data_IF_295746613358
#
_entry.id   IF_295746613358
#
_cell.length_a   1.000
_cell.length_b   1.000
_cell.length_c   1.000
_cell.angle_alpha   90.00
_cell.angle_beta   90.00
_cell.angle_gamma   90.00
#
_symmetry.space_group_name_H-M   'P 1'
#
loop_
_entity.id
_entity.type
_entity.pdbx_description
1 polymer ?
#
# COMPACT_ATOMS: atom_id res chain seq x y z
N UNK A 1 -51.04 -21.08 -10.50
CA UNK A 1 -49.90 -20.92 -9.84
C UNK A 1 -49.01 -19.59 -9.89
N UNK A 2 -48.42 -18.93 -8.65
CA UNK A 2 -48.00 -17.80 -8.79
C UNK A 2 -46.37 -17.72 -8.72
N UNK A 3 -45.66 -17.24 -9.84
CA UNK A 3 -44.48 -17.28 -10.19
C UNK A 3 -43.90 -16.60 -9.49
N UNK A 4 -43.10 -16.77 -8.34
CA UNK A 4 -42.54 -15.52 -7.27
C UNK A 4 -41.74 -14.88 -8.39
N UNK A 5 -42.21 -13.46 -8.01
CA UNK A 5 -41.17 -12.24 -8.18
C UNK A 5 -39.85 -12.41 -8.36
N UNK A 6 -39.10 -12.22 -8.78
CA UNK A 6 -37.79 -12.09 -8.33
C UNK A 6 -37.23 -10.63 -8.05
N UNK A 7 -36.85 -10.74 -6.77
CA UNK A 7 -37.07 -9.30 -6.64
C UNK A 7 -35.37 -9.13 -6.55
N UNK A 8 -34.77 -8.29 -7.42
CA UNK A 8 -33.07 -7.87 -7.33
C UNK A 8 -32.44 -6.78 -6.92
N UNK A 9 -31.75 -6.91 -5.87
CA UNK A 9 -31.41 -5.86 -4.61
C UNK A 9 -29.42 -5.74 -4.92
N UNK A 10 -29.49 -4.09 -5.79
CA UNK A 10 -28.10 -3.90 -6.07
C UNK A 10 -27.05 -3.39 -5.04
N UNK A 11 -27.09 -4.12 -4.23
CA UNK A 11 -25.96 -3.18 -2.98
C UNK A 11 -24.59 -2.54 -3.96
N UNK A 12 -23.99 -1.53 -3.41
CA UNK A 12 -22.99 -0.92 -3.92
C UNK A 12 -22.11 -1.25 -3.01
N UNK A 13 -21.17 -1.76 -2.57
CA UNK A 13 -19.99 -1.72 -1.55
C UNK A 13 -18.93 -0.72 -2.16
N UNK A 14 -18.47 0.22 -1.41
CA UNK A 14 -17.43 0.92 -1.59
C UNK A 14 -15.90 0.21 -0.63
N UNK A 15 -14.67 -0.09 -0.81
CA UNK A 15 -13.88 0.11 -0.27
C UNK A 15 -12.97 1.19 0.60
N UNK A 16 -13.56 1.37 1.91
CA UNK A 16 -12.28 2.36 2.34
C UNK A 16 -10.46 2.59 1.64
N UNK A 17 -10.19 3.05 1.04
CA UNK A 17 -8.45 2.29 0.75
C UNK A 17 -7.55 2.67 1.30
N UNK A 18 -7.68 3.64 2.82
CA UNK A 18 -6.97 4.85 3.28
C UNK A 18 -6.19 3.85 4.10
N UNK A 19 -7.14 2.74 4.48
CA UNK A 19 -6.50 1.71 5.76
C UNK A 19 -5.31 1.08 5.28
N UNK A 20 -5.79 0.46 3.90
CA UNK A 20 -4.83 -0.44 3.16
C UNK A 20 -3.39 0.45 2.67
N UNK A 21 -3.63 1.22 2.23
CA UNK A 21 -2.57 2.14 1.70
C UNK A 21 -1.44 2.44 3.04
N UNK A 22 -2.19 3.02 4.27
CA UNK A 22 -0.83 3.68 5.11
C UNK A 22 -0.24 2.13 5.78
N UNK A 23 -1.07 0.63 5.91
CA UNK A 23 -0.75 -0.15 6.65
C UNK A 23 0.34 -1.08 5.88
N UNK A 24 0.35 -0.85 4.52
CA UNK A 24 0.94 -1.30 3.29
C UNK A 24 2.77 -0.71 2.67
N UNK A 25 2.26 0.53 2.17
CA UNK A 25 3.35 1.40 2.06
C UNK A 25 3.99 1.77 3.18
N UNK A 26 3.70 2.25 4.66
CA UNK A 26 4.47 2.05 5.85
C UNK A 26 5.46 1.25 5.75
N UNK A 27 5.06 -0.70 6.11
CA UNK A 27 5.71 -1.86 6.09
C UNK A 27 6.65 -1.62 5.64
N UNK A 28 6.50 -1.96 3.90
CA UNK A 28 7.44 -1.56 2.91
C UNK A 28 8.69 -0.78 3.17
N UNK A 29 8.29 0.50 3.53
CA UNK A 29 9.62 1.72 3.22
C UNK A 29 10.07 1.19 4.88
N UNK A 30 9.15 1.03 5.78
CA UNK A 30 10.43 0.47 6.83
C UNK A 30 11.54 -0.52 6.69
N UNK A 31 10.93 -1.52 6.14
CA UNK A 31 12.04 -2.80 5.56
C UNK A 31 12.98 -2.21 5.09
N UNK A 32 12.48 -1.20 3.50
CA UNK A 32 13.43 -0.65 2.87
C UNK A 32 14.85 0.09 3.34
N UNK A 33 14.21 0.99 4.22
CA UNK A 33 14.98 1.89 5.18
C UNK A 33 15.89 0.60 6.59
N UNK A 34 15.25 -0.35 6.51
CA UNK A 34 16.20 -0.81 7.37
C UNK A 34 17.14 -1.96 6.87
N UNK A 35 16.95 -2.69 5.54
CA UNK A 35 17.51 -2.81 4.44
C UNK A 35 18.82 -1.90 3.97
N UNK A 36 18.75 -0.97 3.89
CA UNK A 36 19.77 0.40 3.73
C UNK A 36 21.09 0.80 4.74
N UNK A 37 20.76 0.47 5.91
CA UNK A 37 21.11 0.76 7.09
C UNK A 37 22.66 0.24 7.35
N UNK A 38 22.75 -1.16 6.40
CA UNK A 38 24.60 -1.62 6.57
C UNK A 38 25.56 -0.69 5.41
N UNK A 39 24.58 0.17 4.68
CA UNK A 39 25.80 1.21 3.82
C UNK A 39 25.93 2.33 4.92
N UNK A 40 25.58 2.47 6.35
CA UNK A 40 26.58 3.10 6.51
C UNK A 40 27.71 2.83 7.86
N UNK A 41 27.73 1.19 7.99
CA UNK A 41 28.67 0.58 8.52
C UNK A 41 30.06 0.69 7.89
N UNK A 42 31.31 0.07 8.28
CA UNK A 42 32.72 0.31 7.70
C UNK A 42 32.58 -0.96 6.72
N UNK A 43 33.40 -0.73 5.36
CA UNK A 43 33.69 -1.08 4.42
C UNK A 43 34.31 -2.87 4.26
N UNK A 44 34.78 -2.54 5.64
CA UNK A 44 35.46 -4.13 5.92
C UNK A 44 34.82 -5.33 5.99
N UNK A 45 33.89 -4.97 6.65
CA UNK A 45 32.72 -6.51 6.50
C UNK A 45 31.75 -6.38 5.67
N UNK A 46 31.99 -7.25 4.37
CA UNK A 46 30.82 -7.33 3.36
C UNK A 46 30.28 -8.24 3.41
N UNK A 47 30.65 -9.21 4.28
CA UNK A 47 29.55 -10.31 4.38
C UNK A 47 28.58 -10.06 5.49
N UNK A 48 29.06 -9.12 6.38
CA UNK A 48 27.85 -9.02 7.01
C UNK A 48 26.69 -7.70 6.81
N UNK A 49 27.20 -6.91 5.85
CA UNK A 49 26.55 -6.57 5.06
C UNK A 49 25.37 -6.77 4.13
N UNK A 50 25.90 -7.96 3.07
CA UNK A 50 25.65 -9.12 2.28
C UNK A 50 24.19 -9.67 2.82
N UNK A 51 24.54 -9.94 4.16
CA UNK A 51 23.43 -10.71 5.44
C UNK A 51 22.46 -9.81 5.56
N UNK A 52 22.74 -8.63 5.76
CA UNK A 52 21.46 -7.92 6.52
C UNK A 52 20.50 -7.48 4.93
N UNK A 53 20.82 -7.22 3.82
CA UNK A 53 20.60 -7.17 2.24
C UNK A 53 19.83 -8.42 2.16
N UNK A 54 20.17 -9.49 1.94
CA UNK A 54 19.68 -10.62 2.10
C UNK A 54 17.98 -10.81 2.83
N UNK A 55 18.86 -10.10 4.13
CA UNK A 55 17.52 -10.80 5.06
C UNK A 55 16.21 -9.54 4.62
N UNK A 56 16.61 -8.36 4.45
CA UNK A 56 15.65 -7.65 4.05
C UNK A 56 14.94 -7.53 2.65
N UNK A 57 15.62 -8.60 1.66
CA UNK A 57 15.40 -8.97 0.86
C UNK A 57 14.19 -9.66 1.01
N UNK A 58 14.27 -10.87 1.48
CA UNK A 58 13.73 -11.90 1.88
C UNK A 58 12.11 -11.62 3.20
N UNK A 59 12.52 -10.22 3.73
CA UNK A 59 11.05 -9.95 4.40
C UNK A 59 10.53 -8.85 3.72
N UNK A 60 11.02 -8.23 2.60
CA UNK A 60 9.96 -7.74 1.20
C UNK A 60 9.13 -8.63 0.42
N UNK A 61 9.86 -9.48 0.26
CA UNK A 61 8.87 -10.72 -0.77
C UNK A 61 7.92 -11.49 0.50
N UNK A 62 8.58 -11.87 1.68
CA UNK A 62 7.53 -12.78 2.40
C UNK A 62 6.10 -11.35 2.45
N UNK A 63 7.03 -10.29 2.70
CA UNK A 63 5.35 -9.03 3.05
C UNK A 63 4.79 -8.64 1.96
N UNK A 64 5.24 -9.07 0.26
CA UNK A 64 4.20 -9.13 -0.97
C UNK A 64 3.57 -10.39 -0.64
N UNK A 65 4.10 -11.69 -0.23
CA UNK A 65 3.54 -12.97 -0.69
C UNK A 65 1.88 -12.95 0.87
N UNK A 66 2.03 -12.37 2.02
CA UNK A 66 1.39 -11.76 2.78
C UNK A 66 0.17 -11.25 2.73
N UNK A 67 1.09 -9.73 2.14
CA UNK A 67 -0.13 -9.04 1.36
C UNK A 67 -1.17 -9.42 -0.01
N UNK A 68 -0.60 -10.26 -0.58
CA UNK A 68 -1.57 -10.79 -1.64
C UNK A 68 -2.60 -11.90 -1.33
N UNK A 69 -1.83 -12.77 0.23
CA UNK A 69 -2.79 -13.56 0.55
C UNK A 69 -4.62 -12.98 1.15
N UNK A 70 -4.51 -11.62 1.65
CA UNK A 70 -5.51 -11.39 2.15
C UNK A 70 -6.39 -10.53 0.92
N UNK A 71 -6.11 -10.64 -0.37
CA UNK A 71 -6.85 -10.43 -1.19
C UNK A 71 -7.42 -11.63 -2.37
N UNK A 72 -8.38 -11.57 -3.09
CA UNK A 72 -8.17 -12.89 -3.77
C UNK A 72 -7.63 -12.04 -4.73
N UNK A 73 -7.05 -13.74 -5.15
CA UNK A 73 -6.32 -13.58 -6.40
C UNK A 73 -7.01 -13.26 -7.58
N UNK A 74 -6.28 -12.16 -8.25
CA UNK A 74 -6.66 -11.52 -9.12
C UNK A 74 -5.68 -11.56 -10.24
N UNK A 75 -5.44 -12.04 -11.75
CA UNK A 75 -4.76 -12.28 -12.35
C UNK A 75 -4.09 -11.37 -13.27
N UNK A 76 -4.83 -10.01 -12.60
CA UNK A 76 -3.47 -8.50 -13.19
C UNK A 76 -2.95 -7.71 -11.90
N UNK A 77 -1.81 -7.19 -12.61
CA UNK A 77 -0.91 -6.36 -11.79
C UNK A 77 -1.46 -5.78 -10.59
N UNK A 78 -1.68 -5.43 -9.41
CA UNK A 78 -2.06 -4.56 -8.93
C UNK A 78 -1.23 -3.32 -8.45
N UNK A 79 -1.48 -2.25 -8.59
CA UNK A 79 -0.60 -0.67 -7.95
C UNK A 79 0.48 -1.40 -7.22
N UNK A 80 -0.30 -2.19 -5.77
CA UNK A 80 0.87 -2.39 -4.69
C UNK A 80 1.84 -3.48 -4.94
N UNK A 81 1.92 -4.35 -5.69
CA UNK A 81 2.18 -5.29 -6.06
C UNK A 81 3.94 -4.90 -7.02
N UNK A 82 3.15 -4.27 -7.91
CA UNK A 82 4.36 -3.45 -8.71
C UNK A 82 5.30 -2.25 -7.70
N UNK A 83 4.52 -1.69 -6.40
CA UNK A 83 5.39 -0.50 -5.89
C UNK A 83 6.34 -1.21 -4.91
N UNK A 84 5.77 -2.86 -4.76
CA UNK A 84 6.63 -3.96 -3.93
C UNK A 84 7.80 -4.51 -4.95
N UNK A 85 7.65 -4.56 -6.05
CA UNK A 85 8.38 -5.21 -7.13
C UNK A 85 9.45 -4.21 -7.11
N UNK A 86 9.22 -3.06 -7.71
CA UNK A 86 10.69 -1.95 -7.81
C UNK A 86 11.56 -1.31 -6.52
N UNK A 87 10.91 -1.98 -4.79
CA UNK A 87 11.67 -1.63 -3.94
C UNK A 87 12.15 -2.83 -4.22
N UNK A 88 11.69 -4.01 -4.71
CA UNK A 88 12.61 -5.35 -4.34
C UNK A 88 13.88 -5.27 -5.22
N UNK A 89 13.52 -4.45 -6.78
CA UNK A 89 14.58 -4.11 -7.63
C UNK A 89 15.11 -3.44 -7.60
N UNK A 90 15.27 -2.40 -6.30
CA UNK A 90 16.42 -1.32 -6.01
C UNK A 90 17.32 -1.96 -5.03
N UNK A 91 16.79 -2.75 -4.08
CA UNK A 91 17.41 -3.54 -3.49
C UNK A 91 18.73 -4.42 -4.03
N UNK A 92 18.54 -5.47 -4.67
CA UNK A 92 19.11 -5.96 -5.80
C UNK A 92 20.53 -5.08 -6.41
N UNK A 93 19.98 -3.78 -7.01
CA UNK A 93 20.70 -2.83 -7.26
C UNK A 93 22.14 -2.37 -5.79
N UNK A 94 21.60 -2.34 -4.97
CA UNK A 94 22.07 -1.86 -3.67
C UNK A 94 23.28 -2.86 -3.89
N UNK A 95 22.96 -4.21 -3.84
CA UNK A 95 23.24 -5.03 -3.38
C UNK A 95 24.73 -5.41 -4.24
N UNK A 96 24.42 -5.07 -5.35
CA UNK A 96 25.33 -4.88 -6.68
C UNK A 96 26.46 -3.87 -6.84
N UNK A 97 25.85 -2.63 -6.36
CA UNK A 97 26.69 -1.52 -5.58
C UNK A 97 27.45 -2.05 -4.71
N UNK A 98 27.30 -2.34 -3.41
CA UNK A 98 28.37 -2.94 -2.60
C UNK A 98 28.92 -3.74 -3.31
N UNK A 99 28.56 -5.18 -4.04
CA UNK A 99 29.42 -6.04 -4.40
C UNK A 99 30.80 -5.40 -5.26
N UNK A 100 30.12 -4.34 -6.40
CA UNK A 100 31.43 -3.56 -7.04
C UNK A 100 32.38 -2.90 -6.51
N UNK A 101 31.79 -2.53 -5.14
CA UNK A 101 32.82 -1.45 -4.11
C UNK A 101 33.80 -2.51 -3.61
N UNK A 102 33.14 -4.09 -3.20
CA UNK A 102 34.78 -5.37 -3.14
C UNK A 102 35.56 -5.23 -3.70
N UNK A 103 35.35 -5.12 -5.46
CA UNK A 103 35.89 -5.73 -6.04
C UNK A 103 36.76 -4.18 -6.49
N UNK A 104 36.57 -3.57 -5.82
CA UNK A 104 37.16 -1.91 -6.68
C UNK A 104 38.44 -1.23 -5.35
N UNK A 105 38.33 -2.57 -4.16
CA UNK A 105 39.41 -2.50 -3.22
C UNK A 105 40.81 -1.87 -3.41
N UNK A 106 40.68 -2.08 -4.59
CA UNK A 106 42.80 -2.10 -5.48
C UNK A 106 43.37 -1.22 -5.58
N UNK A 107 42.61 -0.17 -4.88
CA UNK A 107 43.25 1.17 -5.06
C UNK A 107 42.67 2.53 -5.00
N UNK A 108 41.76 2.57 -3.74
CA UNK A 108 41.06 3.93 -3.58
C UNK A 108 40.94 3.98 -2.10
N UNK A 109 41.15 5.35 -1.04
CA UNK A 109 41.01 5.64 -0.29
C UNK A 109 39.49 5.81 0.80
N UNK A 110 39.31 4.46 1.38
CA UNK A 110 38.64 3.85 2.57
C UNK A 110 37.63 5.08 2.77
N UNK A 111 37.75 6.58 3.37
CA UNK A 111 36.89 7.65 3.05
C UNK A 111 36.27 8.00 1.89
N UNK A 112 36.85 8.13 0.54
CA UNK A 112 36.24 8.55 -0.05
C UNK A 112 35.27 7.75 -0.63
N UNK A 113 35.05 6.35 -0.31
CA UNK A 113 34.48 5.13 -0.91
C UNK A 113 33.01 5.25 0.20
N UNK A 114 33.84 5.16 1.87
CA UNK A 114 32.18 5.63 2.53
C UNK A 114 31.42 6.68 2.51
N UNK A 115 32.39 8.15 1.72
CA UNK A 115 30.85 8.96 1.90
C UNK A 115 30.09 8.80 -0.04
N UNK A 116 30.71 8.34 -0.73
CA UNK A 116 29.84 8.00 -1.73
C UNK A 116 29.05 6.72 -1.15
N UNK A 117 29.27 5.56 -0.18
CA UNK A 117 27.87 4.38 0.19
C UNK A 117 27.24 5.51 0.95
N UNK A 118 27.47 6.79 1.55
CA UNK A 118 26.97 7.29 2.71
C UNK A 118 25.93 7.96 1.32
N UNK A 119 26.45 8.73 0.37
CA UNK A 119 25.86 9.56 -0.63
C UNK A 119 24.90 8.74 -1.04
N UNK A 120 25.12 8.15 -1.36
CA UNK A 120 23.83 7.15 -2.06
C UNK A 120 22.73 6.24 -1.36
N UNK A 121 23.14 6.21 -0.25
CA UNK A 121 22.17 5.97 0.96
C UNK A 121 21.17 7.37 0.96
N UNK A 122 21.12 8.36 1.30
CA UNK A 122 20.42 9.63 1.38
C UNK A 122 19.88 9.87 0.50
N UNK A 123 20.91 9.95 -1.02
CA UNK A 123 19.71 9.64 -2.58
C UNK A 123 18.66 8.88 -2.46
N UNK A 124 18.71 7.42 -1.83
CA UNK A 124 17.87 6.71 -2.06
C UNK A 124 16.90 6.83 -1.06
N UNK A 125 16.95 7.03 0.29
CA UNK A 125 16.18 7.34 1.03
C UNK A 125 15.10 8.81 0.78
N UNK A 126 16.16 9.75 -0.11
CA UNK A 126 15.17 10.95 -0.35
C UNK A 126 14.43 10.61 -1.57
N UNK A 127 14.93 9.91 -2.33
CA UNK A 127 14.39 9.40 -3.83
C UNK A 127 12.54 8.68 -3.10
N UNK A 128 12.84 7.41 -2.22
CA UNK A 128 11.65 6.92 -1.97
C UNK A 128 11.16 7.87 -1.40
N UNK A 129 11.18 8.53 0.00
CA UNK A 129 10.53 8.94 1.03
C UNK A 129 10.12 10.09 -0.20
N UNK A 130 10.27 10.59 -1.01
CA UNK A 130 9.51 12.09 -1.97
C UNK A 130 8.47 11.19 -2.63
N UNK A 131 9.05 10.16 -2.96
CA UNK A 131 8.09 9.42 -3.81
C UNK A 131 6.41 8.97 -2.96
N UNK A 132 6.99 8.59 -1.87
CA UNK A 132 5.67 8.20 -0.92
C UNK A 132 5.07 9.11 -0.45
N UNK A 133 5.40 10.38 -0.29
CA UNK A 133 5.04 11.98 -0.32
C UNK A 133 3.97 12.36 -1.33
N UNK A 134 4.52 12.03 -2.62
CA UNK A 134 3.97 12.45 -3.69
C UNK A 134 3.06 11.59 -3.67
N UNK A 135 2.67 10.38 -3.95
CA UNK A 135 1.60 9.42 -3.77
C UNK A 135 0.52 10.01 -2.21
N UNK A 136 1.21 10.13 -1.14
CA UNK A 136 0.76 10.84 0.00
C UNK A 136 -0.59 11.78 -0.38
N UNK A 137 0.70 12.86 -0.98
CA UNK A 137 -0.12 13.81 -0.95
C UNK A 137 -1.40 13.85 -2.32
N UNK A 138 -0.79 13.37 -3.43
CA UNK A 138 -2.20 12.51 -4.23
C UNK A 138 -3.31 12.16 -3.90
N UNK A 139 -2.76 10.93 -2.85
CA UNK A 139 -4.13 10.41 -1.74
C UNK A 139 -4.90 11.65 -1.13
N UNK A 140 -4.57 12.38 -0.85
CA UNK A 140 -5.08 13.37 0.52
C UNK A 140 -5.62 14.50 -0.28
N UNK A 141 -5.12 14.87 -2.16
CA UNK A 141 -6.07 15.81 -2.82
C UNK A 141 -7.23 15.26 -3.36
N UNK A 142 -7.22 13.69 -3.80
CA UNK A 142 -8.44 13.01 -4.32
C UNK A 142 -9.35 12.83 -3.15
N UNK A 143 -8.90 12.74 -1.83
CA UNK A 143 -9.42 12.40 -0.80
C UNK A 143 -10.26 14.31 -0.30
N UNK A 144 -9.81 15.06 -0.24
CA UNK A 144 -10.39 16.62 -0.17
C UNK A 144 -10.88 16.82 -1.54
N UNK A 145 -10.80 16.36 -2.63
CA UNK A 145 -12.13 16.18 -3.95
C UNK A 145 -13.17 15.02 -3.30
N UNK A 146 -12.97 13.82 -3.21
CA UNK A 146 -14.06 13.55 -2.39
C UNK A 146 -15.33 14.10 -1.61
N UNK A 147 -14.54 14.23 -0.46
CA UNK A 147 -15.12 15.07 0.09
C UNK A 147 -15.93 16.46 -0.01
N UNK A 148 -15.77 16.77 -1.11
CA UNK A 148 -17.18 17.94 -1.39
C UNK A 148 -17.68 17.13 -2.20
N UNK A 149 -18.24 16.09 -2.25
CA UNK A 149 -19.20 15.57 -3.07
C UNK A 149 -20.45 15.62 -1.37
N UNK A 150 -21.70 15.99 -1.84
CA UNK A 150 -22.61 16.15 -0.63
C UNK A 150 -23.51 14.82 0.05
N UNK A 151 -23.42 13.86 -1.04
CA UNK A 151 -23.58 12.99 -0.82
C UNK A 151 -23.14 11.84 -0.03
N UNK A 152 -21.64 11.81 0.26
CA UNK A 152 -20.93 11.22 1.35
C UNK A 152 -20.39 11.81 2.67
N UNK A 153 -21.53 12.74 2.98
CA UNK A 153 -21.49 13.69 4.17
C UNK A 153 -22.40 13.04 5.13
N UNK A 154 -23.23 12.15 5.03
CA UNK A 154 -23.91 11.17 5.57
C UNK A 154 -23.20 10.11 6.25
N UNK A 155 -21.91 9.56 5.51
CA UNK A 155 -21.48 8.18 6.03
C UNK A 155 -20.40 8.28 7.25
N UNK A 156 -20.42 9.50 7.42
CA UNK A 156 -18.49 9.74 8.68
C UNK A 156 -19.23 9.95 9.81
N UNK A 157 -20.25 10.10 10.27
CA UNK A 157 -20.26 10.70 11.65
C UNK A 157 -21.86 10.02 12.53
N UNK A 158 -21.44 8.75 12.79
CA UNK A 158 -22.04 8.04 13.80
C UNK A 158 -21.50 6.91 14.56
N UNK A 159 -21.19 6.92 15.84
CA UNK A 159 -21.29 6.03 16.75
C UNK A 159 -22.27 5.52 17.36
N UNK A 160 -22.22 3.82 16.82
CA UNK A 160 -22.87 2.95 17.02
C UNK A 160 -24.57 3.88 16.72
N UNK A 161 -25.32 3.28 15.66
CA UNK A 161 -26.69 3.43 15.07
C UNK A 161 -27.28 2.61 14.11
N UNK A 162 -27.80 1.20 14.26
CA UNK A 162 -29.19 0.74 13.39
C UNK A 162 -29.50 1.54 12.66
N UNK A 163 -30.04 1.16 11.34
CA UNK A 163 -30.98 2.14 11.15
C UNK A 163 -32.57 1.44 11.34
N UNK A 164 -32.97 2.24 11.68
CA UNK A 164 -34.28 1.71 12.32
C UNK A 164 -35.01 1.30 10.92
N UNK A 165 -35.75 -0.14 10.99
CA UNK A 165 -36.54 -1.05 10.05
C UNK A 165 -37.69 -0.29 10.14
N UNK A 166 -38.41 1.39 10.37
CA UNK A 166 -39.84 1.71 10.29
C UNK A 166 -39.20 2.73 9.22
N UNK A 167 -38.76 2.70 7.83
CA UNK A 167 -38.92 2.88 6.50
C UNK A 167 -38.63 2.37 5.97
N UNK A 168 -39.10 0.86 5.89
CA UNK A 168 -39.23 -0.30 5.11
C UNK A 168 -40.72 0.06 5.04
N UNK A 169 -41.45 0.24 5.69
CA UNK A 169 -42.68 -0.26 6.07
C UNK A 169 -43.82 0.70 5.46
N UNK A 170 -43.03 2.48 5.15
CA UNK A 170 -43.77 3.19 4.26
C UNK A 170 -44.04 2.98 2.70
N UNK A 171 -43.09 1.70 2.37
CA UNK A 171 -43.22 1.58 0.36
C UNK A 171 -44.34 0.68 0.72
N UNK A 172 -44.44 -0.34 1.22
CA UNK A 172 -45.81 -1.11 0.98
C UNK A 172 -47.28 -0.87 1.09
N UNK A 173 -47.15 0.23 1.99
CA UNK A 173 -48.51 0.78 2.22
C UNK A 173 -48.86 1.73 0.91
N UNK A 174 -48.04 2.06 0.23
CA UNK A 174 -48.60 3.17 -1.10
C UNK A 174 -48.61 2.64 -2.55
N UNK A 175 -48.94 0.69 -2.93
CA UNK A 175 -49.10 0.39 -3.79
C UNK A 175 -50.29 0.43 -4.36
N UNK A 176 -50.98 1.36 -5.66
CA UNK A 176 -51.94 1.53 -5.90
C UNK A 176 -53.35 0.51 -6.40
N UNK A 177 -52.15 -0.73 -6.23
CA UNK A 177 -53.23 -2.04 -6.53
C UNK A 177 -54.28 -2.55 -5.85
N UNK A 178 -54.33 -2.33 -4.50
CA UNK A 178 -55.19 -2.21 -3.53
C UNK A 178 -56.11 -1.73 -3.45
N UNK A 179 -56.52 -0.44 -4.27
CA UNK A 179 -57.84 0.19 -4.84
C UNK A 179 -58.75 -0.33 -5.80
N UNK A 180 -58.65 -1.42 -6.40
CA UNK A 180 -59.42 -2.40 -7.65
C UNK A 180 -60.21 -3.16 -6.86
N UNK A 181 -60.43 -3.69 -5.20
CA UNK A 181 -61.09 -4.56 -5.27
C UNK A 181 -61.98 -4.15 -3.86
N UNK A 182 -62.80 -3.50 -4.01
CA UNK A 182 -63.99 -2.74 -3.52
C UNK A 182 -65.27 -2.36 -4.12
#
# INVERSE_FOLDING_TARGET
VQVAGRFDAHLRFERNPGYFFHSIFLVSLLILVGSLVPLGLDATMVGDRLGVFSAGMMTLVLFRYGSQEQLPSVSYSTFADRWLMWQIATLCVAMLMALQGYWAVGGKEDRERQAWDTRFLVTLIVFWSGIYLFHYCLWMTCDSVFTQNPIYRWGGMLPFGRRPWSDVKNIQENDPQERRGL
#
